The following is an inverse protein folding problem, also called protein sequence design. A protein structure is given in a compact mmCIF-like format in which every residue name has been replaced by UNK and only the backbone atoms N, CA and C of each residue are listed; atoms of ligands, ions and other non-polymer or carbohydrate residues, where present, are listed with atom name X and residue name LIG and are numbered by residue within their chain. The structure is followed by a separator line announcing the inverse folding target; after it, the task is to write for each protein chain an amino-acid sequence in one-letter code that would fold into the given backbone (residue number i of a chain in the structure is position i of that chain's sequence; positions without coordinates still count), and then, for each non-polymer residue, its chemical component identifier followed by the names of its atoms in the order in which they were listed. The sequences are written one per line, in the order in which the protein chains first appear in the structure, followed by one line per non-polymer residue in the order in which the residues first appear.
data_IF_090424121906
#
_entry.id   IF_090424121906
#
_cell.length_a   1.000
_cell.length_b   1.000
_cell.length_c   1.000
_cell.angle_alpha   90.00
_cell.angle_beta   90.00
_cell.angle_gamma   90.00
#
_symmetry.space_group_name_H-M   'P 1'
#
loop_
_entity.id
_entity.type
_entity.pdbx_description
1 polymer ?
#
# COMPACT_ATOMS: atom_id res chain seq x y z
N UNK A 1 10.03 -4.49 17.73
CA UNK A 1 9.56 -4.28 17.00
C UNK A 1 10.00 -3.56 15.92
N UNK A 2 9.70 -4.55 14.76
CA UNK A 2 10.65 -3.40 13.25
C UNK A 2 9.62 -2.73 13.00
N UNK A 3 9.63 -1.35 13.09
CA UNK A 3 9.18 -0.44 12.92
C UNK A 3 8.45 -0.39 11.19
N UNK A 4 7.33 -0.55 10.92
CA UNK A 4 6.34 -1.10 9.43
C UNK A 4 6.43 0.04 8.76
N UNK A 5 7.26 -0.15 7.18
CA UNK A 5 7.96 0.90 7.09
C UNK A 5 6.55 1.95 6.37
N UNK A 6 5.47 2.12 6.51
CA UNK A 6 4.40 2.48 5.91
C UNK A 6 3.14 2.36 7.06
N UNK A 7 2.21 3.36 7.34
CA UNK A 7 0.88 3.34 8.47
C UNK A 7 0.05 3.98 7.70
N UNK A 8 -1.08 3.44 8.09
CA UNK A 8 -2.54 4.13 7.58
C UNK A 8 -2.67 5.72 7.27
N UNK A 9 -2.54 6.27 6.74
CA UNK A 9 -2.54 7.62 6.03
C UNK A 9 -1.14 8.51 5.00
N UNK A 10 -0.37 6.67 5.04
CA UNK A 10 0.40 7.59 4.15
C UNK A 10 0.05 7.84 2.41
N UNK A 11 0.62 8.22 2.02
CA UNK A 11 0.71 8.52 0.52
C UNK A 11 1.26 7.42 -0.10
N UNK A 12 1.36 6.73 -1.13
CA UNK A 12 2.26 5.64 -1.70
C UNK A 12 1.76 5.80 -3.16
N UNK A 13 2.52 4.93 -4.11
CA UNK A 13 2.13 4.63 -5.10
C UNK A 13 3.13 3.09 -5.29
N UNK A 14 3.16 2.68 -5.93
CA UNK A 14 3.93 1.47 -6.64
C UNK A 14 5.20 2.04 -7.28
N UNK A 15 5.99 0.89 -6.51
CA UNK A 15 7.58 1.43 -7.31
C UNK A 15 8.05 1.05 -8.83
N UNK A 16 7.30 0.30 -9.15
CA UNK A 16 7.25 -0.77 -10.62
C UNK A 16 6.66 -1.06 -11.50
N UNK A 17 5.99 -1.38 -12.76
CA UNK A 17 4.99 -1.73 -13.38
C UNK A 17 4.12 -0.86 -13.53
N UNK A 18 3.11 -1.34 -13.92
CA UNK A 18 1.70 -0.15 -13.69
C UNK A 18 1.41 0.34 -12.93
N UNK A 19 1.01 1.79 -12.81
CA UNK A 19 0.27 3.12 -12.13
C UNK A 19 -0.22 2.48 -10.79
N UNK A 20 -0.07 2.57 -9.65
CA UNK A 20 -1.32 2.22 -8.58
C UNK A 20 -0.80 3.27 -7.36
N UNK A 21 -1.24 4.87 -7.65
CA UNK A 21 -1.11 5.57 -6.24
C UNK A 21 -2.44 5.66 -5.28
N UNK A 22 -2.40 5.62 -4.48
CA UNK A 22 -3.51 5.86 -3.12
C UNK A 22 -2.86 6.66 -1.62
N UNK A 23 -3.89 5.44 -1.12
CA UNK A 23 -3.38 5.70 0.42
C UNK A 23 -3.43 4.54 1.29
N UNK A 24 -2.89 4.17 2.37
CA UNK A 24 -2.43 3.03 3.18
C UNK A 24 -3.89 3.36 3.96
N UNK A 25 -4.78 2.82 4.01
CA UNK A 25 -6.01 2.36 4.48
C UNK A 25 -6.03 0.81 5.82
N UNK A 26 -5.03 0.15 5.34
CA UNK A 26 -4.77 -0.59 6.86
C UNK A 26 -3.16 -1.17 6.55
N UNK A 27 -2.91 -1.93 7.62
CA UNK A 27 -1.98 -2.77 7.66
C UNK A 27 -2.14 -3.93 8.82
N UNK A 28 -1.68 -4.73 8.03
CA UNK A 28 -1.68 -6.14 8.90
C UNK A 28 -0.99 -7.55 8.62
N UNK A 29 -0.74 -8.48 9.18
CA UNK A 29 0.00 -9.41 9.03
C UNK A 29 -0.82 -11.09 8.59
N UNK A 30 -0.16 -11.40 7.45
CA UNK A 30 -0.71 -12.42 6.91
C UNK A 30 -0.52 -13.64 7.81
N UNK A 31 -1.06 -14.51 7.84
CA UNK A 31 -0.53 -16.35 8.21
C UNK A 31 1.07 -16.57 8.79
N UNK A 32 1.22 -15.89 7.18
CA UNK A 32 2.65 -16.43 7.13
C UNK A 32 3.91 -15.28 8.08
N UNK A 33 3.52 -14.58 8.86
CA UNK A 33 3.94 -13.51 9.86
C UNK A 33 4.05 -11.83 8.28
N UNK A 34 3.99 -12.04 7.22
CA UNK A 34 4.41 -10.84 6.54
C UNK A 34 3.18 -10.17 6.61
N UNK A 35 4.42 -8.39 6.80
CA UNK A 35 3.40 -7.39 7.10
C UNK A 35 3.10 -7.04 5.65
N UNK A 36 1.53 -6.63 5.34
CA UNK A 36 0.54 -6.51 4.25
C UNK A 36 -0.03 -4.83 4.15
N UNK A 37 0.11 -4.36 2.83
CA UNK A 37 -0.57 -3.46 3.67
C UNK A 37 -2.02 -2.88 2.30
N UNK A 38 -2.99 -2.49 2.60
CA UNK A 38 -3.74 -2.35 1.98
C UNK A 38 -3.83 -0.59 1.42
N UNK A 39 -3.98 -0.21 -0.11
CA UNK A 39 -3.66 0.95 -0.26
C UNK A 39 -5.48 0.81 -1.01
N UNK A 40 -5.57 1.90 -0.93
CA UNK A 40 -7.24 3.02 -1.45
C UNK A 40 -6.33 3.52 -2.35
N UNK A 41 -6.81 3.50 -4.01
CA UNK A 41 -6.61 3.66 -5.32
C UNK A 41 -7.45 5.37 -5.54
N UNK A 42 -6.00 6.51 -5.61
CA UNK A 42 -7.04 7.95 -5.11
C UNK A 42 -6.67 8.21 -7.14
N UNK A 43 -6.72 7.37 -8.54
CA UNK A 43 -6.32 7.43 -9.54
C UNK A 43 -7.67 7.73 -9.61
N UNK A 44 -7.83 8.40 -11.20
CA UNK A 44 -9.35 8.86 -11.60
C UNK A 44 -10.13 7.67 -12.03
N UNK A 45 -8.86 6.48 -12.87
CA UNK A 45 -9.82 5.47 -13.91
C UNK A 45 -10.17 5.05 -13.03
N UNK A 46 -9.87 4.70 -11.50
CA UNK A 46 -9.92 3.43 -10.63
C UNK A 46 -9.90 3.97 -9.34
N UNK A 47 -10.74 5.00 -8.56
CA UNK A 47 -10.50 5.91 -7.56
C UNK A 47 -11.24 4.92 -6.66
N UNK A 48 -11.07 4.54 -5.50
CA UNK A 48 -11.82 3.92 -4.02
C UNK A 48 -11.18 2.13 -4.29
N UNK A 49 -10.99 1.82 -5.42
CA UNK A 49 -10.31 0.59 -5.64
C UNK A 49 -9.09 -0.26 -4.60
N UNK A 50 -9.60 -0.98 -4.15
CA UNK A 50 -8.31 -1.54 -2.88
C UNK A 50 -8.10 -2.34 -3.45
N UNK A 51 -6.60 -2.27 -2.92
CA UNK A 51 -5.57 -3.32 -3.41
C UNK A 51 -4.39 -3.60 -2.32
N UNK A 52 -3.61 -5.27 -2.11
CA UNK A 52 -2.98 -5.58 -0.87
C UNK A 52 -1.33 -5.42 -1.93
N UNK A 53 -0.48 -4.97 -1.29
CA UNK A 53 0.74 -4.53 -1.54
C UNK A 53 1.38 -5.52 -0.42
N UNK A 54 3.15 -5.89 -1.08
CA UNK A 54 4.16 -5.46 -0.22
C UNK A 54 4.41 -4.52 -0.14
N UNK A 55 5.75 -4.21 1.33
CA UNK A 55 5.81 -3.22 1.06
C UNK A 55 7.18 -3.06 0.26
N UNK A 56 8.03 -3.95 -0.17
CA UNK A 56 8.97 -3.76 -1.26
C UNK A 56 8.34 -2.99 -2.69
N UNK A 57 6.70 -3.24 -2.89
CA UNK A 57 6.17 -2.82 -4.45
C UNK A 57 6.07 -1.16 -3.92
N UNK A 58 6.10 -0.78 -2.59
CA UNK A 58 5.80 0.79 -2.36
C UNK A 58 6.89 1.73 -2.01
N UNK A 59 6.46 3.08 -2.67
CA UNK A 59 7.07 4.21 -2.19
C UNK A 59 6.52 5.38 -2.13
N UNK A 60 6.81 6.03 -0.88
CA UNK A 60 6.10 7.15 -0.82
C UNK A 60 5.51 8.30 -1.96
N UNK A 61 4.45 8.75 -1.80
CA UNK A 61 4.42 10.12 -3.09
C UNK A 61 3.88 10.82 -2.58
#
# INVERSE_FOLDING_TARGET
MTDAPFKVGDRVKKRSGYEYPGFIVSVFTNRAGAVRYVVEADHSAFSGMLHIFNGDQLEHR
#
